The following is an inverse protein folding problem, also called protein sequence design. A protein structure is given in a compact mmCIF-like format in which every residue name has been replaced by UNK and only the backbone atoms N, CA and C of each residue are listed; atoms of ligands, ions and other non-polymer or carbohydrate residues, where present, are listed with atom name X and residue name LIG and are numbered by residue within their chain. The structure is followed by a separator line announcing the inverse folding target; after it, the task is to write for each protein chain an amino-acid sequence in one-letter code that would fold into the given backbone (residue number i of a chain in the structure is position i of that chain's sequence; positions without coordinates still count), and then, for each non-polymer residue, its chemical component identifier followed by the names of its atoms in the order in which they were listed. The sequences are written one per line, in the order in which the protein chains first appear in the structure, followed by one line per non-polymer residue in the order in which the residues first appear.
data_IF_305081301288
#
_entry.id   IF_305081301288
#
_cell.length_a   1.000
_cell.length_b   1.000
_cell.length_c   1.000
_cell.angle_alpha   90.00
_cell.angle_beta   90.00
_cell.angle_gamma   90.00
#
_symmetry.space_group_name_H-M   'P 1'
#
loop_
_entity.id
_entity.type
_entity.pdbx_description
1 polymer ?
#
# COMPACT_ATOMS: atom_id res chain seq x y z
N UNK A 1 8.55 -21.74 -58.46
CA UNK A 1 9.04 -21.52 -56.91
C UNK A 1 10.81 -21.76 -56.92
N UNK A 2 11.34 -21.97 -57.49
CA UNK A 2 12.85 -21.44 -58.06
C UNK A 2 13.48 -20.15 -58.02
N UNK A 3 12.66 -18.68 -57.80
CA UNK A 3 13.15 -17.57 -57.95
C UNK A 3 12.72 -17.45 -56.41
N UNK A 4 12.24 -18.41 -55.12
CA UNK A 4 12.57 -17.88 -53.94
C UNK A 4 14.29 -18.22 -53.33
N UNK A 5 14.27 -19.32 -53.51
CA UNK A 5 15.15 -20.34 -53.36
C UNK A 5 16.51 -19.54 -53.76
N UNK A 6 16.93 -18.95 -54.22
CA UNK A 6 17.91 -17.87 -55.02
C UNK A 6 17.94 -17.14 -54.14
N UNK A 7 17.01 -16.61 -53.30
CA UNK A 7 16.76 -15.10 -52.75
C UNK A 7 17.35 -15.24 -51.48
N UNK A 8 17.19 -16.44 -50.80
CA UNK A 8 17.78 -16.43 -49.03
C UNK A 8 19.24 -16.62 -49.74
N UNK A 9 19.70 -17.66 -49.97
CA UNK A 9 21.03 -18.30 -50.27
C UNK A 9 21.57 -16.63 -50.68
N UNK A 10 21.67 -16.17 -51.45
CA UNK A 10 21.95 -14.70 -52.13
C UNK A 10 22.12 -14.11 -51.29
N UNK A 11 20.78 -13.46 -50.50
CA UNK A 11 20.42 -12.72 -49.15
C UNK A 11 21.84 -12.91 -48.32
N UNK A 12 22.02 -13.97 -48.10
CA UNK A 12 23.19 -14.32 -46.86
C UNK A 12 24.63 -14.90 -47.20
N UNK A 13 24.67 -14.68 -48.37
CA UNK A 13 26.27 -14.73 -49.57
C UNK A 13 26.56 -12.91 -49.08
N UNK A 14 25.19 -12.51 -49.66
CA UNK A 14 25.17 -10.69 -49.72
C UNK A 14 25.81 -10.37 -47.91
N UNK A 15 25.19 -10.71 -47.30
CA UNK A 15 25.42 -10.67 -45.85
C UNK A 15 27.01 -10.37 -45.64
N UNK A 16 27.21 -11.80 -45.55
CA UNK A 16 28.61 -12.18 -44.84
C UNK A 16 29.71 -11.85 -46.61
N UNK A 17 29.52 -11.45 -47.30
CA UNK A 17 30.63 -11.23 -48.29
C UNK A 17 31.02 -12.29 -49.35
N UNK A 18 30.56 -13.44 -49.17
CA UNK A 18 30.89 -14.66 -49.43
C UNK A 18 30.44 -14.68 -51.29
N UNK A 19 31.72 -15.34 -52.19
CA UNK A 19 31.86 -15.37 -53.34
C UNK A 19 32.14 -16.94 -54.03
N UNK A 20 31.40 -18.04 -54.71
CA UNK A 20 31.36 -18.83 -54.82
C UNK A 20 29.98 -19.53 -54.15
N UNK A 21 30.06 -21.47 -55.25
CA UNK A 21 29.41 -22.16 -54.65
C UNK A 21 29.61 -22.59 -53.10
N UNK A 22 28.34 -22.55 -52.23
CA UNK A 22 28.73 -23.38 -51.14
C UNK A 22 27.55 -23.99 -50.34
N UNK A 23 27.35 -24.79 -49.94
CA UNK A 23 25.69 -25.71 -49.14
C UNK A 23 25.10 -25.12 -48.42
N UNK A 24 23.93 -24.66 -48.04
CA UNK A 24 23.32 -24.03 -47.52
C UNK A 24 23.26 -24.75 -45.87
N UNK A 25 23.93 -25.92 -45.55
CA UNK A 25 24.41 -26.25 -44.32
C UNK A 25 25.60 -25.26 -43.94
N UNK A 26 26.59 -25.05 -44.83
CA UNK A 26 27.81 -23.77 -44.98
C UNK A 26 27.87 -22.85 -44.71
N UNK A 27 26.76 -22.39 -44.88
CA UNK A 27 26.37 -20.95 -45.41
C UNK A 27 25.46 -20.97 -43.58
N UNK A 28 24.43 -21.45 -43.50
CA UNK A 28 24.18 -21.73 -41.73
C UNK A 28 25.52 -21.85 -40.83
N UNK A 29 26.11 -22.35 -41.08
CA UNK A 29 27.44 -22.52 -40.13
C UNK A 29 27.81 -21.03 -39.83
N UNK A 30 28.65 -20.35 -41.23
CA UNK A 30 29.14 -19.11 -41.16
C UNK A 30 28.37 -18.16 -40.88
N UNK A 31 26.93 -18.18 -40.95
CA UNK A 31 25.95 -17.29 -40.64
C UNK A 31 26.03 -17.15 -39.30
N UNK A 32 25.97 -18.50 -38.12
CA UNK A 32 25.69 -18.36 -36.68
C UNK A 32 27.07 -17.63 -36.36
N UNK A 33 28.48 -18.57 -36.48
CA UNK A 33 29.70 -17.91 -36.45
C UNK A 33 29.61 -16.19 -36.65
N UNK A 34 29.10 -15.62 -37.74
CA UNK A 34 29.02 -14.35 -37.53
C UNK A 34 28.26 -13.64 -37.07
N UNK A 35 27.38 -14.24 -36.73
CA UNK A 35 25.91 -13.96 -35.03
C UNK A 35 26.52 -13.82 -34.11
N UNK A 36 27.33 -14.88 -33.82
CA UNK A 36 27.91 -14.69 -32.39
C UNK A 36 28.74 -13.70 -32.32
N UNK A 37 29.74 -13.36 -33.30
CA UNK A 37 30.52 -12.21 -32.99
C UNK A 37 29.89 -11.12 -33.30
N UNK A 38 28.84 -10.77 -33.52
CA UNK A 38 27.97 -9.27 -33.50
C UNK A 38 26.95 -9.73 -32.28
N UNK A 39 27.16 -10.59 -31.26
CA UNK A 39 26.88 -10.07 -29.64
C UNK A 39 26.93 -9.09 -28.89
N UNK A 40 26.14 -8.01 -29.09
CA UNK A 40 26.23 -6.74 -28.44
C UNK A 40 26.72 -7.03 -27.02
N UNK A 41 26.96 -8.08 -25.83
CA UNK A 41 27.68 -8.30 -24.82
C UNK A 41 29.29 -8.01 -25.42
N UNK A 42 29.76 -8.32 -26.75
CA UNK A 42 31.11 -8.33 -26.69
C UNK A 42 31.75 -6.85 -26.94
N UNK A 43 30.83 -5.64 -27.06
CA UNK A 43 30.97 -4.40 -27.30
C UNK A 43 31.01 -3.86 -26.15
N UNK A 44 32.12 -2.66 -25.86
CA UNK A 44 31.92 -1.87 -24.73
C UNK A 44 31.46 -0.54 -24.43
N UNK A 45 31.04 0.11 -25.24
CA UNK A 45 30.58 1.30 -26.23
C UNK A 45 29.09 0.93 -26.58
N UNK A 46 28.56 2.19 -25.79
CA UNK A 46 26.86 2.24 -26.07
C UNK A 46 26.63 2.37 -27.58
N UNK A 47 27.05 3.16 -28.58
CA UNK A 47 26.77 3.43 -29.85
C UNK A 47 27.24 2.14 -30.72
N UNK A 48 28.30 1.37 -30.03
CA UNK A 48 28.55 0.34 -30.83
C UNK A 48 28.24 -0.87 -30.35
N UNK A 49 27.26 -1.40 -29.16
CA UNK A 49 26.40 -2.05 -28.92
C UNK A 49 25.29 -2.04 -29.62
N UNK A 50 24.95 -0.76 -29.97
CA UNK A 50 23.23 -0.34 -30.62
C UNK A 50 23.26 -1.13 -31.92
N UNK A 51 24.38 -0.21 -32.70
CA UNK A 51 24.67 -0.82 -34.22
C UNK A 51 24.67 -2.63 -33.99
N UNK A 52 25.80 -3.00 -33.33
CA UNK A 52 25.56 -4.85 -33.03
C UNK A 52 24.56 -5.20 -32.73
N UNK A 53 23.26 -4.27 -32.17
CA UNK A 53 22.41 -5.20 -31.55
C UNK A 53 21.01 -5.34 -33.08
N UNK A 54 21.23 -4.32 -33.99
CA UNK A 54 20.26 -3.81 -35.25
C UNK A 54 21.23 -4.93 -36.29
N UNK A 55 22.60 -5.40 -36.53
CA UNK A 55 22.85 -6.56 -37.43
C UNK A 55 22.81 -7.88 -36.33
N UNK A 56 22.38 -7.74 -35.15
CA UNK A 56 22.78 -9.12 -34.37
C UNK A 56 21.02 -9.64 -34.73
N UNK A 57 20.46 -8.53 -35.01
CA UNK A 57 18.65 -8.95 -35.39
C UNK A 57 18.51 -9.34 -36.83
N UNK A 58 19.27 -8.84 -37.28
CA UNK A 58 19.08 -8.60 -39.08
C UNK A 58 19.55 -10.13 -39.34
N UNK A 59 20.42 -10.47 -38.69
CA UNK A 59 21.47 -12.28 -38.61
C UNK A 59 20.24 -13.20 -38.17
N UNK A 60 20.09 -12.92 -37.02
CA UNK A 60 18.49 -13.74 -36.43
C UNK A 60 17.77 -14.32 -37.02
N UNK A 61 17.09 -13.09 -37.63
CA UNK A 61 16.01 -13.33 -38.88
C UNK A 61 16.62 -14.30 -40.22
N UNK A 62 17.58 -13.79 -40.69
CA UNK A 62 18.28 -14.34 -42.11
C UNK A 62 18.68 -16.00 -41.41
N UNK A 63 19.28 -16.39 -40.33
CA UNK A 63 19.36 -17.63 -39.68
C UNK A 63 17.84 -18.09 -39.84
N UNK A 64 16.86 -17.92 -39.30
CA UNK A 64 15.87 -18.68 -39.54
C UNK A 64 14.94 -18.70 -40.66
N UNK A 65 15.31 -17.63 -41.25
CA UNK A 65 14.94 -18.08 -43.00
C UNK A 65 15.31 -19.29 -43.74
N UNK A 66 17.30 -18.77 -43.17
CA UNK A 66 17.54 -20.42 -43.84
C UNK A 66 17.67 -21.41 -43.15
N UNK A 67 17.05 -21.66 -42.22
CA UNK A 67 16.69 -22.76 -41.40
C UNK A 67 15.49 -23.38 -41.86
N UNK A 68 14.40 -22.74 -41.95
CA UNK A 68 13.23 -23.37 -42.71
C UNK A 68 13.64 -23.39 -44.12
N UNK A 69 14.38 -22.88 -45.35
CA UNK A 69 14.88 -23.69 -46.22
C UNK A 69 15.27 -24.95 -46.39
N UNK A 70 16.44 -25.12 -45.63
CA UNK A 70 17.49 -26.26 -45.17
C UNK A 70 16.11 -27.26 -45.21
N UNK A 71 15.04 -27.09 -44.05
CA UNK A 71 14.29 -28.27 -43.47
C UNK A 71 13.60 -28.62 -45.03
N UNK A 72 13.29 -27.73 -46.14
CA UNK A 72 12.14 -27.60 -47.13
C UNK A 72 13.25 -28.48 -48.03
N UNK A 73 14.34 -28.47 -48.27
CA UNK A 73 15.40 -28.87 -48.71
C UNK A 73 15.63 -30.30 -48.55
N UNK A 74 15.80 -30.67 -47.39
CA UNK A 74 15.65 -32.10 -46.76
C UNK A 74 14.27 -32.53 -46.96
N UNK A 75 13.34 -32.02 -46.71
CA UNK A 75 11.96 -32.22 -47.22
C UNK A 75 11.95 -33.30 -48.88
N UNK A 76 12.47 -32.51 -49.12
CA UNK A 76 12.76 -32.51 -51.22
C UNK A 76 13.32 -33.51 -51.62
N UNK A 77 14.25 -34.26 -50.43
CA UNK A 77 15.00 -34.97 -51.23
C UNK A 77 14.89 -36.26 -50.70
N UNK A 78 15.38 -37.80 -51.41
CA UNK A 78 15.38 -39.38 -51.57
C UNK A 78 16.06 -39.43 -50.31
N UNK A 79 15.91 -40.78 -48.95
CA UNK A 79 16.20 -40.85 -47.81
C UNK A 79 17.73 -41.31 -48.21
N UNK A 80 18.04 -42.06 -49.30
CA UNK A 80 19.62 -42.15 -49.62
C UNK A 80 20.11 -41.34 -49.64
N UNK A 81 19.54 -40.01 -50.13
CA UNK A 81 20.60 -38.88 -50.72
C UNK A 81 20.90 -37.87 -49.07
N UNK A 82 19.80 -38.29 -48.16
CA UNK A 82 20.26 -37.60 -47.33
C UNK A 82 21.16 -38.39 -45.79
N UNK A 83 21.58 -39.15 -46.00
CA UNK A 83 22.11 -40.29 -45.01
C UNK A 83 23.92 -39.12 -45.09
N UNK A 84 24.34 -39.43 -45.94
CA UNK A 84 25.70 -38.34 -45.77
C UNK A 84 25.90 -37.22 -45.83
N UNK A 85 24.58 -36.55 -44.96
CA UNK A 85 24.33 -35.08 -44.76
C UNK A 85 23.46 -35.21 -43.38
N UNK A 86 23.07 -36.46 -43.02
CA UNK A 86 22.42 -36.43 -41.59
C UNK A 86 23.03 -35.58 -40.70
N UNK A 87 24.33 -35.41 -40.33
CA UNK A 87 24.77 -35.17 -39.24
C UNK A 87 25.04 -33.32 -39.06
N UNK A 88 24.93 -33.03 -40.30
CA UNK A 88 24.62 -31.42 -41.39
C UNK A 88 23.63 -31.07 -40.52
N UNK A 89 22.34 -31.80 -40.89
CA UNK A 89 21.43 -31.21 -40.72
C UNK A 89 20.83 -31.12 -39.40
N UNK A 90 21.41 -32.34 -38.55
CA UNK A 90 21.34 -32.43 -36.87
C UNK A 90 22.05 -30.92 -36.53
N UNK A 91 23.07 -30.52 -37.03
CA UNK A 91 24.12 -29.88 -36.18
C UNK A 91 22.90 -28.43 -36.46
N UNK A 92 22.24 -28.07 -37.75
CA UNK A 92 21.77 -27.07 -37.93
C UNK A 92 20.21 -26.70 -37.16
N UNK A 93 19.88 -27.93 -37.13
CA UNK A 93 18.69 -28.07 -35.91
C UNK A 93 18.73 -27.77 -34.78
N UNK A 94 20.46 -27.99 -33.87
CA UNK A 94 20.86 -28.09 -32.31
C UNK A 94 21.41 -26.82 -32.29
N UNK A 95 21.73 -26.37 -33.22
CA UNK A 95 22.07 -24.63 -33.08
C UNK A 95 20.75 -24.06 -33.07
N UNK A 96 20.07 -23.89 -33.93
CA UNK A 96 18.76 -23.15 -34.17
C UNK A 96 18.03 -22.92 -33.03
N UNK A 97 17.81 -24.20 -32.39
CA UNK A 97 17.23 -24.79 -31.04
C UNK A 97 17.89 -23.39 -29.61
N UNK A 98 19.16 -23.40 -29.78
CA UNK A 98 19.65 -22.57 -29.01
C UNK A 98 19.96 -20.97 -29.02
N UNK A 99 19.36 -21.10 -30.30
CA UNK A 99 19.14 -19.50 -30.50
C UNK A 99 17.58 -19.29 -29.86
N UNK A 100 16.68 -20.19 -29.99
CA UNK A 100 15.08 -20.21 -29.78
C UNK A 100 15.34 -20.16 -28.34
N UNK A 101 16.31 -20.79 -27.75
CA UNK A 101 16.65 -20.81 -26.29
C UNK A 101 16.78 -19.66 -25.63
N UNK A 102 17.95 -18.71 -26.14
CA UNK A 102 18.42 -17.83 -26.00
C UNK A 102 17.18 -16.52 -26.37
N UNK A 103 16.85 -16.58 -27.13
CA UNK A 103 15.78 -15.58 -27.23
C UNK A 103 14.64 -15.80 -26.21
N UNK A 104 13.88 -16.55 -25.56
CA UNK A 104 13.24 -17.45 -24.71
C UNK A 104 13.78 -17.09 -23.34
N UNK A 105 14.51 -16.97 -22.96
CA UNK A 105 15.79 -16.45 -21.63
C UNK A 105 15.54 -15.33 -21.97
N UNK A 106 15.73 -14.33 -22.80
CA UNK A 106 15.72 -12.77 -23.45
C UNK A 106 14.27 -12.32 -22.45
N UNK A 107 13.66 -13.33 -23.17
CA UNK A 107 11.83 -12.66 -23.32
C UNK A 107 11.18 -12.92 -21.56
N UNK A 108 11.73 -13.92 -21.23
CA UNK A 108 11.90 -14.60 -19.56
C UNK A 108 12.24 -12.92 -18.66
N UNK A 109 13.73 -12.90 -18.51
CA UNK A 109 14.27 -11.75 -18.09
C UNK A 109 13.64 -10.69 -18.12
N UNK A 110 13.21 -10.61 -19.35
CA UNK A 110 12.41 -9.10 -19.26
C UNK A 110 11.16 -9.13 -18.61
N UNK A 111 10.58 -10.52 -18.52
CA UNK A 111 8.83 -10.66 -17.66
C UNK A 111 9.15 -10.55 -16.79
N UNK A 112 10.47 -10.85 -16.11
CA UNK A 112 10.81 -11.03 -14.58
C UNK A 112 10.85 -9.35 -14.44
N UNK A 113 11.31 -8.61 -14.94
CA UNK A 113 12.08 -7.44 -14.63
C UNK A 113 10.87 -6.86 -14.86
N UNK A 114 9.70 -6.67 -15.74
CA UNK A 114 8.43 -5.97 -15.35
C UNK A 114 7.32 -6.47 -14.14
N UNK A 115 7.58 -7.47 -13.93
CA UNK A 115 6.74 -8.33 -12.64
C UNK A 115 7.68 -7.95 -11.48
N UNK A 116 8.92 -7.39 -11.04
CA UNK A 116 9.33 -7.06 -10.09
C UNK A 116 9.12 -5.52 -9.99
N UNK A 117 8.87 -4.52 -11.05
CA UNK A 117 8.53 -3.28 -11.12
C UNK A 117 6.63 -3.45 -10.66
N UNK A 118 6.54 -4.23 -10.96
CA UNK A 118 4.74 -4.22 -10.50
C UNK A 118 4.50 -4.48 -9.52
N UNK A 119 5.65 -5.79 -8.93
CA UNK A 119 5.08 -5.96 -7.09
C UNK A 119 5.96 -4.70 -6.38
N UNK A 120 7.21 -3.95 -6.70
CA UNK A 120 7.60 -3.04 -5.93
C UNK A 120 7.00 -2.03 -5.78
N UNK A 121 5.81 -1.57 -7.04
CA UNK A 121 4.87 -0.63 -6.95
C UNK A 121 3.35 -0.62 -6.25
N UNK A 122 3.07 -2.29 -6.18
CA UNK A 122 2.10 -2.64 -5.39
C UNK A 122 2.13 -2.39 -3.77
N UNK A 123 3.59 -2.57 -3.90
CA UNK A 123 4.20 -2.51 -1.74
C UNK A 123 3.66 -1.19 -1.85
N UNK A 124 4.35 -0.40 -2.62
CA UNK A 124 3.78 1.38 -2.11
C UNK A 124 3.07 1.71 -2.30
N UNK A 125 1.93 1.25 -3.19
CA UNK A 125 0.42 1.58 -2.76
C UNK A 125 0.48 0.88 -1.43
N UNK A 126 0.50 -0.54 -1.29
CA UNK A 126 0.11 -0.89 -0.05
C UNK A 126 -0.19 -0.10 1.25
N UNK A 127 1.69 0.24 1.13
CA UNK A 127 1.94 0.64 2.43
C UNK A 127 1.31 2.31 2.17
N UNK A 128 1.13 2.49 1.54
CA UNK A 128 0.30 4.29 1.53
C UNK A 128 -1.18 3.92 1.90
N UNK A 129 -1.29 3.61 1.32
CA UNK A 129 -3.30 2.64 1.92
C UNK A 129 -3.54 2.42 3.19
N UNK A 130 -1.96 1.24 3.73
CA UNK A 130 -2.34 0.95 5.05
C UNK A 130 -2.16 2.88 6.06
N UNK A 131 -1.16 3.23 5.75
CA UNK A 131 -1.00 4.48 6.43
C UNK A 131 -1.79 5.33 6.49
N UNK A 132 -2.50 5.64 5.57
CA UNK A 132 -4.09 6.68 5.44
C UNK A 132 -5.01 5.91 6.00
N UNK A 133 -5.10 4.83 6.08
CA UNK A 133 -6.30 4.09 6.84
C UNK A 133 -6.44 4.12 8.40
N UNK A 134 -4.94 4.15 8.97
CA UNK A 134 -5.02 4.40 10.63
C UNK A 134 -5.62 5.82 10.92
N UNK A 135 -4.70 6.61 10.33
CA UNK A 135 -5.32 8.38 10.06
C UNK A 135 -6.49 8.55 9.68
N UNK A 136 -7.05 7.71 8.87
CA UNK A 136 -8.55 8.29 8.51
C UNK A 136 -9.31 7.93 9.60
N UNK A 137 -9.30 6.31 9.96
CA UNK A 137 -9.47 6.09 11.46
C UNK A 137 -9.53 6.69 12.36
N UNK A 138 -8.55 7.63 12.71
CA UNK A 138 -8.32 8.45 13.88
C UNK A 138 -9.10 9.84 13.49
N UNK A 139 -9.19 10.27 12.19
CA UNK A 139 -10.00 11.17 12.39
C UNK A 139 -11.39 11.38 11.88
N UNK A 140 -11.86 10.12 11.95
CA UNK A 140 -13.55 9.44 11.57
C UNK A 140 -13.69 9.86 12.84
N UNK A 141 -12.88 8.71 14.07
CA UNK A 141 -13.47 8.91 15.74
C UNK A 141 -13.44 10.49 16.01
N UNK A 142 -12.23 11.26 15.96
CA UNK A 142 -11.58 12.96 16.28
C UNK A 142 -13.27 13.65 15.94
N UNK A 143 -13.48 13.34 14.71
CA UNK A 143 -14.96 14.24 14.01
C UNK A 143 -16.26 13.87 14.57
N UNK A 144 -16.21 12.73 14.85
CA UNK A 144 -17.47 12.11 15.85
C UNK A 144 -17.47 13.17 16.94
N UNK A 145 -16.50 13.34 17.79
CA UNK A 145 -16.37 14.04 18.76
C UNK A 145 -15.95 15.71 19.00
N UNK A 146 -15.75 16.24 17.38
CA UNK A 146 -15.62 17.29 16.94
C UNK A 146 -16.60 18.49 17.11
N UNK A 147 -17.08 19.47 17.78
CA UNK A 147 -18.12 20.02 17.69
C UNK A 147 -17.88 20.77 16.21
N UNK A 148 -19.48 20.06 15.80
CA UNK A 148 -19.92 20.33 14.29
C UNK A 148 -19.36 21.50 13.56
N UNK A 149 -18.39 22.21 12.85
CA UNK A 149 -18.14 23.26 12.19
C UNK A 149 -18.97 23.91 11.30
N UNK A 150 -20.35 23.02 10.67
CA UNK A 150 -20.71 22.98 9.74
C UNK A 150 -22.32 23.33 9.45
N UNK A 151 -22.89 24.11 10.82
CA UNK A 151 -24.15 24.51 11.42
C UNK A 151 -24.28 25.77 12.00
N UNK A 152 -24.24 27.16 11.66
CA UNK A 152 -24.72 28.37 12.32
C UNK A 152 -23.83 28.86 13.63
N UNK A 153 -22.65 27.98 14.16
CA UNK A 153 -22.24 28.43 15.12
C UNK A 153 -21.24 29.29 15.05
N UNK A 154 -20.10 29.45 14.33
CA UNK A 154 -18.74 30.57 14.84
C UNK A 154 -19.78 31.90 14.43
N UNK A 155 -20.56 32.31 13.12
CA UNK A 155 -20.96 33.36 13.51
C UNK A 155 -22.49 33.45 14.18
N UNK A 156 -22.89 32.35 14.24
CA UNK A 156 -23.90 32.38 16.11
C UNK A 156 -23.84 32.63 17.07
N UNK A 157 -22.60 32.07 17.43
CA UNK A 157 -21.90 32.45 18.88
C UNK A 157 -21.12 33.72 18.95
N UNK A 158 -20.51 34.72 17.34
CA UNK A 158 -20.16 35.85 17.54
C UNK A 158 -21.43 36.59 17.83
N UNK A 159 -22.77 36.27 16.63
CA UNK A 159 -24.19 36.82 17.26
C UNK A 159 -24.54 36.56 18.43
N UNK A 160 -24.54 35.64 18.92
CA UNK A 160 -25.39 34.96 20.24
C UNK A 160 -24.70 35.83 21.25
N UNK A 161 -23.09 35.91 21.57
CA UNK A 161 -22.64 36.81 22.60
C UNK A 161 -22.50 38.29 22.28
N UNK A 162 -22.54 38.83 20.81
CA UNK A 162 -23.08 39.96 20.66
C UNK A 162 -24.33 40.33 21.13
N UNK A 163 -25.59 39.51 20.45
CA UNK A 163 -26.90 39.56 21.28
C UNK A 163 -27.01 39.31 22.72
N UNK A 164 -26.01 38.52 23.37
CA UNK A 164 -26.02 38.26 24.92
C UNK A 164 -25.07 39.71 25.27
N UNK A 165 -24.46 40.55 25.14
CA UNK A 165 -23.95 41.37 25.46
C UNK A 165 -24.79 42.81 25.23
N UNK A 166 -25.44 42.90 24.16
CA UNK A 166 -26.80 43.23 23.99
C UNK A 166 -28.16 43.94 24.78
N UNK A 167 -28.07 42.29 24.93
CA UNK A 167 -29.36 42.07 26.06
C UNK A 167 -28.62 42.61 27.49
N UNK A 168 -27.32 42.25 27.70
CA UNK A 168 -26.51 42.60 28.77
C UNK A 168 -27.20 44.24 29.48
N UNK A 169 -26.69 44.74 28.23
CA UNK A 169 -26.66 45.84 27.89
C UNK A 169 -27.77 47.15 28.20
N UNK A 170 -28.75 46.39 27.73
CA UNK A 170 -29.53 46.87 28.04
C UNK A 170 -31.06 45.99 28.98
N UNK A 171 -30.38 44.96 29.46
CA UNK A 171 -31.20 43.96 30.43
C UNK A 171 -31.95 44.94 31.76
N UNK A 172 -31.80 46.28 31.80
CA UNK A 172 -32.62 46.82 32.95
C UNK A 172 -33.94 47.16 32.19
N UNK A 173 -34.07 47.65 30.30
CA UNK A 173 -35.07 48.03 29.44
C UNK A 173 -36.07 46.65 28.96
N UNK A 174 -35.35 45.44 28.75
CA UNK A 174 -35.77 44.36 28.29
C UNK A 174 -36.57 43.56 29.65
N UNK A 175 -36.08 44.04 31.01
CA UNK A 175 -36.78 43.16 32.12
C UNK A 175 -38.11 44.25 32.65
N UNK A 176 -38.02 45.34 32.07
CA UNK A 176 -39.47 46.38 32.22
C UNK A 176 -40.02 46.26 31.59
N UNK A 177 -40.20 45.95 30.23
CA UNK A 177 -41.15 45.02 28.95
C UNK A 177 -41.22 43.97 29.23
N UNK A 178 -40.40 42.82 29.44
CA UNK A 178 -40.82 41.84 30.02
C UNK A 178 -41.73 41.05 30.92
N UNK A 179 -41.14 42.23 32.47
CA UNK A 179 -42.39 42.52 33.26
C UNK A 179 -43.53 42.77 32.86
N UNK A 180 -44.06 43.31 31.94
CA UNK A 180 -44.96 44.22 31.36
C UNK A 180 -46.37 43.14 30.97
N UNK A 181 -45.48 41.70 30.38
CA UNK A 181 -46.25 40.89 29.82
C UNK A 181 -46.35 39.77 30.24
N UNK A 182 -44.94 39.40 31.53
CA UNK A 182 -44.76 38.06 31.92
C UNK A 182 -45.03 38.00 33.34
N UNK A 183 -46.12 36.72 33.82
CA UNK A 183 -46.42 36.57 35.29
C UNK A 183 -45.35 36.64 36.21
N UNK A 184 -44.30 36.76 35.79
CA UNK A 184 -43.45 35.94 36.51
C UNK A 184 -42.29 37.45 37.28
N UNK A 185 -41.36 37.00 38.28
CA UNK A 185 -41.07 38.12 39.08
C UNK A 185 -39.45 38.45 38.45
N UNK A 186 -39.36 39.92 37.93
CA UNK A 186 -38.05 40.05 37.39
C UNK A 186 -36.51 39.27 37.85
N UNK A 187 -36.68 38.98 39.39
CA UNK A 187 -35.00 38.26 39.63
C UNK A 187 -35.66 37.12 39.15
N UNK A 188 -36.50 36.18 38.86
CA UNK A 188 -36.35 35.17 37.99
C UNK A 188 -36.07 35.10 37.18
N UNK A 189 -36.55 35.70 36.05
CA UNK A 189 -36.09 36.08 34.60
C UNK A 189 -35.11 36.23 34.57
N UNK A 190 -34.00 37.09 35.12
CA UNK A 190 -32.94 37.09 35.11
C UNK A 190 -31.84 36.31 35.77
N UNK A 191 -32.57 35.35 36.55
CA UNK A 191 -31.88 33.81 37.08
C UNK A 191 -31.88 33.20 35.79
N UNK A 192 -32.51 32.99 34.83
CA UNK A 192 -33.21 31.89 33.82
C UNK A 192 -32.33 32.66 32.59
N UNK A 193 -32.33 33.81 32.53
CA UNK A 193 -31.41 34.25 31.65
C UNK A 193 -29.88 34.15 31.46
N UNK A 194 -29.00 33.93 33.15
CA UNK A 194 -28.03 33.58 33.50
C UNK A 194 -27.56 32.60 33.34
N UNK A 195 -28.42 31.38 33.85
CA UNK A 195 -28.29 30.18 33.60
C UNK A 195 -27.85 29.68 32.27
N UNK A 196 -28.93 30.34 31.52
CA UNK A 196 -28.60 29.85 29.47
C UNK A 196 -27.45 30.70 29.25
N UNK A 197 -27.01 31.22 29.87
CA UNK A 197 -26.24 32.25 29.30
C UNK A 197 -24.40 31.31 29.70
N UNK A 198 -24.68 30.62 31.15
CA UNK A 198 -23.62 29.64 31.48
C UNK A 198 -23.85 28.31 31.08
N UNK A 199 -24.86 28.05 30.81
CA UNK A 199 -24.84 26.65 30.41
C UNK A 199 -24.25 26.13 28.85
N UNK A 200 -24.57 27.34 27.85
CA UNK A 200 -23.72 27.12 26.54
C UNK A 200 -22.38 27.39 26.61
N UNK A 201 -21.53 28.18 27.08
CA UNK A 201 -20.16 27.82 27.15
C UNK A 201 -19.78 26.69 27.97
N UNK A 202 -20.56 25.99 29.14
CA UNK A 202 -20.33 25.00 29.65
C UNK A 202 -20.35 23.41 28.64
N UNK A 203 -21.68 23.48 28.19
CA UNK A 203 -21.79 22.56 27.43
C UNK A 203 -20.91 22.63 26.13
N UNK A 204 -20.29 23.49 25.65
CA UNK A 204 -19.25 23.56 24.57
C UNK A 204 -17.95 23.24 25.31
N UNK A 205 -17.39 23.55 25.99
CA UNK A 205 -16.09 23.38 27.06
C UNK A 205 -16.00 21.85 27.34
N UNK A 206 -17.48 21.39 27.50
CA UNK A 206 -17.67 19.57 27.91
C UNK A 206 -16.85 19.04 26.60
N UNK A 207 -17.90 19.45 25.39
CA UNK A 207 -17.24 19.10 24.46
C UNK A 207 -16.03 19.06 24.16
N UNK A 208 -15.22 20.22 23.82
CA UNK A 208 -14.50 20.58 23.63
C UNK A 208 -13.15 19.50 24.65
N UNK A 209 -13.19 19.56 25.35
CA UNK A 209 -12.96 18.82 26.85
C UNK A 209 -13.01 16.89 26.08
N UNK A 210 -14.25 16.37 26.18
CA UNK A 210 -14.02 15.07 25.42
C UNK A 210 -13.33 14.90 24.29
N UNK A 211 -13.62 15.97 23.29
CA UNK A 211 -12.32 15.86 21.81
C UNK A 211 -11.37 15.38 22.25
N UNK A 212 -10.34 16.55 23.13
CA UNK A 212 -9.17 16.50 23.57
C UNK A 212 -8.80 15.14 24.52
N UNK A 213 -9.95 14.73 25.14
CA UNK A 213 -9.60 13.59 25.92
C UNK A 213 -9.61 12.53 24.85
N UNK A 214 -10.10 12.61 23.83
CA UNK A 214 -10.37 11.27 22.77
C UNK A 214 -9.52 11.46 22.04
N UNK A 215 -8.88 12.32 21.57
CA UNK A 215 -7.48 12.64 20.47
C UNK A 215 -6.22 12.59 21.16
N UNK A 216 -5.87 12.70 22.71
CA UNK A 216 -4.96 11.80 23.37
C UNK A 216 -5.00 10.72 23.74
N UNK A 217 -6.27 10.02 23.66
CA UNK A 217 -6.37 8.60 23.95
C UNK A 217 -6.09 7.86 22.39
N UNK A 218 -6.36 8.10 21.39
CA UNK A 218 -6.02 7.95 19.95
C UNK A 218 -4.18 7.94 19.34
N UNK A 219 -4.00 9.12 20.22
CA UNK A 219 -2.64 9.08 19.95
C UNK A 219 -2.09 8.17 21.00
N UNK A 220 -2.24 7.95 22.24
CA UNK A 220 -1.42 7.11 23.36
C UNK A 220 -1.59 5.55 22.56
N UNK A 221 -2.42 5.36 22.17
CA UNK A 221 -2.66 3.71 21.90
C UNK A 221 -1.79 3.87 20.85
N UNK A 222 -1.28 4.68 19.82
CA UNK A 222 -0.24 4.63 18.96
C UNK A 222 1.12 4.57 19.31
N UNK A 223 1.18 4.69 20.55
CA UNK A 223 2.79 5.19 20.77
C UNK A 223 3.51 3.44 21.73
N UNK A 224 4.63 3.73 21.64
CA UNK A 224 5.31 2.11 21.68
C UNK A 224 5.24 1.69 23.09
N UNK A 225 5.16 2.81 24.34
CA UNK A 225 5.23 2.55 25.26
C UNK A 225 3.68 1.49 25.55
N UNK A 226 2.85 2.22 25.23
CA UNK A 226 1.61 1.57 25.08
C UNK A 226 1.67 0.27 24.64
N UNK A 227 2.13 -0.17 23.42
CA UNK A 227 2.56 -1.45 22.85
C UNK A 227 3.03 -2.25 23.46
N UNK A 228 4.33 -1.23 23.93
CA UNK A 228 4.89 -2.67 25.22
C UNK A 228 4.09 -3.03 26.58
N UNK A 229 3.09 -2.59 26.53
CA UNK A 229 2.28 -2.61 27.37
C UNK A 229 1.47 -3.57 27.72
N UNK A 230 1.06 -3.66 26.05
CA UNK A 230 0.21 -4.83 25.53
C UNK A 230 0.70 -5.91 25.55
N UNK A 231 1.94 -5.73 24.89
CA UNK A 231 2.91 -7.59 24.86
C UNK A 231 2.97 -7.91 26.72
N UNK A 232 3.37 -6.86 27.20
CA UNK A 232 3.37 -7.47 28.95
C UNK A 232 2.12 -7.91 29.16
N UNK A 233 1.08 -7.54 29.03
CA UNK A 233 -0.18 -7.92 28.86
C UNK A 233 -0.46 -9.30 28.55
N UNK A 234 0.11 -9.44 27.25
CA UNK A 234 0.22 -11.05 26.49
C UNK A 234 0.53 -12.13 27.16
N UNK A 235 1.73 -11.50 27.71
CA UNK A 235 2.61 -12.72 28.93
C UNK A 235 1.89 -12.65 29.89
N UNK A 236 1.64 -11.45 30.92
CA UNK A 236 0.63 -11.22 32.35
C UNK A 236 -0.52 -12.52 32.26
N UNK A 237 -1.02 -12.92 30.90
CA UNK A 237 -2.28 -14.06 30.50
C UNK A 237 -2.30 -14.71 30.13
N UNK A 238 -0.63 -15.27 29.79
CA UNK A 238 -0.20 -16.18 29.43
C UNK A 238 -0.75 -17.10 27.96
N UNK A 239 -1.07 -15.72 26.39
CA UNK A 239 -2.07 -16.12 25.74
C UNK A 239 -0.83 -16.49 24.72
N UNK A 240 0.66 -16.05 24.74
CA UNK A 240 1.96 -16.27 23.96
C UNK A 240 1.19 -15.18 22.99
N UNK A 241 2.37 -15.93 21.76
CA UNK A 241 2.17 -15.14 20.39
C UNK A 241 0.90 -15.04 19.71
N UNK A 242 0.04 -15.27 20.22
CA UNK A 242 -1.59 -15.60 19.49
C UNK A 242 -2.57 -14.54 20.51
N UNK A 243 -3.48 -13.94 19.87
CA UNK A 243 -4.51 -13.02 20.60
C UNK A 243 -5.70 -12.71 19.54
N UNK A 244 -6.50 -12.45 20.11
CA UNK A 244 -8.00 -11.94 19.32
C UNK A 244 -8.05 -10.27 19.80
N UNK A 245 -9.19 -10.10 18.82
CA UNK A 245 -9.77 -8.96 18.82
C UNK A 245 -10.59 -8.25 20.79
N UNK A 246 -11.10 -9.53 20.83
CA UNK A 246 -11.48 -9.23 22.61
C UNK A 246 -10.01 -9.24 23.48
N UNK A 247 -8.86 -10.11 23.08
CA UNK A 247 -7.86 -9.78 23.78
C UNK A 247 -7.73 -7.53 23.92
N UNK A 248 -7.37 -7.48 22.94
CA UNK A 248 -6.91 -5.97 22.50
C UNK A 248 -7.82 -4.98 23.20
N UNK A 249 -9.68 -5.51 23.37
CA UNK A 249 -10.41 -4.71 23.78
C UNK A 249 -10.48 -4.69 25.37
N UNK A 250 -10.15 -5.44 25.53
CA UNK A 250 -9.70 -5.58 27.20
C UNK A 250 -8.65 -5.38 27.66
N UNK A 251 -7.76 -5.30 27.17
CA UNK A 251 -6.19 -4.51 27.52
C UNK A 251 -6.91 -2.94 27.52
N UNK A 252 -7.33 -2.37 26.64
CA UNK A 252 -8.02 -0.73 26.37
C UNK A 252 -8.91 -0.30 27.28
N UNK A 253 -9.82 -1.37 27.84
CA UNK A 253 -10.76 -1.55 28.72
C UNK A 253 -9.69 -1.25 30.11
N UNK A 254 -8.87 -2.21 30.54
CA UNK A 254 -8.14 -2.31 32.11
C UNK A 254 -7.10 -0.72 31.95
N UNK A 255 -6.67 -0.42 30.69
CA UNK A 255 -5.99 0.71 30.85
C UNK A 255 -6.60 2.12 30.51
N UNK A 256 -7.31 2.50 30.05
CA UNK A 256 -8.05 3.50 29.84
C UNK A 256 -9.81 3.83 30.53
N UNK A 257 -10.03 2.86 30.55
CA UNK A 257 -11.46 3.14 31.60
C UNK A 257 -10.62 3.44 33.26
N UNK A 258 -11.20 4.30 33.97
CA UNK A 258 -10.52 4.38 35.32
C UNK A 258 -11.20 3.20 35.84
N UNK A 259 -10.42 2.95 36.87
CA UNK A 259 -11.26 1.63 37.85
C UNK A 259 -12.39 2.54 39.31
N UNK A 260 -11.43 3.60 39.47
CA UNK A 260 -12.35 3.99 40.74
C UNK A 260 -13.77 4.48 40.37
N UNK A 261 -14.67 4.19 41.28
CA UNK A 261 -15.74 4.30 41.27
C UNK A 261 -16.30 5.90 40.92
N UNK A 262 -15.71 6.59 41.52
CA UNK A 262 -16.58 8.16 41.42
C UNK A 262 -15.74 8.40 40.21
N UNK A 263 -14.38 8.06 39.76
CA UNK A 263 -14.25 8.64 38.31
C UNK A 263 -14.70 7.97 37.27
N UNK A 264 -15.10 6.71 37.33
CA UNK A 264 -16.41 5.96 36.69
C UNK A 264 -17.34 6.49 36.04
N UNK A 265 -18.09 6.75 37.22
CA UNK A 265 -19.29 7.19 37.22
C UNK A 265 -19.73 8.87 36.83
N UNK A 266 -18.25 9.54 36.76
CA UNK A 266 -18.03 10.90 36.44
C UNK A 266 -17.53 10.71 34.67
N UNK A 267 -17.02 9.67 33.95
CA UNK A 267 -16.62 9.03 32.66
C UNK A 267 -17.97 8.55 32.32
N UNK A 268 -18.62 8.06 33.27
CA UNK A 268 -20.00 7.62 31.83
C UNK A 268 -21.33 8.28 32.00
N UNK A 269 -21.40 8.74 33.18
CA UNK A 269 -22.83 9.78 33.47
C UNK A 269 -22.87 11.46 33.36
N UNK A 270 -21.38 12.12 33.29
CA UNK A 270 -21.03 13.20 32.63
C UNK A 270 -20.48 13.72 31.79
N UNK A 271 -19.30 12.82 31.21
CA UNK A 271 -18.19 12.67 30.24
C UNK A 271 -18.19 11.37 29.95
N UNK A 272 -18.87 10.92 29.04
CA UNK A 272 -19.23 10.03 27.74
C UNK A 272 -18.42 9.30 26.78
N UNK A 273 -17.22 9.43 27.47
CA UNK A 273 -16.00 9.73 26.43
C UNK A 273 -15.41 8.03 26.45
N UNK A 274 -15.48 7.41 27.27
CA UNK A 274 -15.13 5.57 27.05
C UNK A 274 -16.18 4.83 27.25
N UNK A 275 -17.23 5.18 26.22
CA UNK A 275 -18.55 4.13 26.13
C UNK A 275 -17.45 3.04 25.05
N UNK A 276 -18.67 1.85 25.04
CA UNK A 276 -18.05 0.59 24.55
C UNK A 276 -18.04 0.91 22.83
N UNK A 277 -18.56 1.65 21.93
CA UNK A 277 -18.48 2.43 20.42
C UNK A 277 -16.98 2.92 20.82
N UNK A 278 -16.97 3.48 21.47
CA UNK A 278 -15.21 4.46 21.32
C UNK A 278 -14.25 3.68 21.80
N UNK A 279 -14.48 2.40 22.49
CA UNK A 279 -12.89 1.48 23.04
C UNK A 279 -13.37 0.71 21.78
N UNK A 280 -14.09 0.26 21.19
CA UNK A 280 -14.11 -0.47 19.46
C UNK A 280 -13.36 0.29 18.65
N UNK A 281 -13.88 1.32 18.25
CA UNK A 281 -13.00 2.43 17.76
C UNK A 281 -11.52 2.28 17.98
N UNK A 282 -11.27 2.49 18.77
CA UNK A 282 -9.89 2.69 19.44
C UNK A 282 -9.20 1.25 19.25
N UNK A 283 -9.64 0.43 20.01
CA UNK A 283 -9.33 -1.26 18.92
C UNK A 283 -8.68 -1.58 17.43
N UNK A 284 -9.75 -0.89 16.75
CA UNK A 284 -9.75 -0.70 15.53
C UNK A 284 -8.29 0.24 15.41
N UNK A 285 -7.86 1.23 15.88
CA UNK A 285 -6.99 2.14 15.94
C UNK A 285 -5.71 1.47 15.84
N UNK A 286 -5.64 0.70 16.62
CA UNK A 286 -4.72 0.12 17.85
C UNK A 286 -4.01 -1.11 16.84
N UNK A 287 -5.12 -2.26 16.52
CA UNK A 287 -4.69 -3.03 15.46
C UNK A 287 -4.45 -2.76 14.61
N UNK A 288 -4.60 -1.62 13.58
CA UNK A 288 -4.57 -0.97 12.61
C UNK A 288 -2.92 -0.41 12.46
N UNK A 289 -2.70 -0.07 13.88
CA UNK A 289 -1.38 0.83 14.02
C UNK A 289 -0.26 -0.46 13.90
N UNK A 290 -0.38 -1.80 14.76
CA UNK A 290 -0.16 -3.10 14.98
C UNK A 290 0.68 -3.06 13.61
N UNK A 291 -0.66 -3.89 12.76
CA UNK A 291 -0.28 -4.59 11.45
C UNK A 291 0.94 -3.55 10.65
N UNK A 292 0.52 -1.54 10.58
CA UNK A 292 1.15 -0.94 9.67
C UNK A 292 2.70 -0.80 10.05
N UNK A 293 2.92 -0.98 11.72
CA UNK A 293 4.27 -1.24 12.33
C UNK A 293 5.21 -2.65 12.19
N UNK A 294 4.33 -3.67 11.28
CA UNK A 294 4.46 -5.18 10.80
C UNK A 294 4.40 -5.56 12.17
N UNK A 295 4.32 -5.15 13.15
CA UNK A 295 4.54 -5.99 14.73
C UNK A 295 3.11 -7.47 14.53
N UNK A 296 2.64 -7.04 13.92
CA UNK A 296 1.20 -8.46 13.74
C UNK A 296 0.75 -8.88 12.68
N UNK A 297 0.88 -10.29 12.34
CA UNK A 297 -0.35 -10.16 11.03
C UNK A 297 -1.49 -11.30 11.54
N UNK A 298 -2.50 -11.05 10.44
CA UNK A 298 -3.47 -12.04 10.63
C UNK A 298 -3.38 -13.35 10.56
N UNK A 299 -3.58 -14.69 11.65
CA UNK A 299 -3.29 -16.24 11.62
C UNK A 299 -4.21 -16.88 11.21
N UNK A 300 -5.61 -16.58 11.63
CA UNK A 300 -6.64 -17.46 11.20
C UNK A 300 -8.25 -16.37 11.80
N UNK A 301 -8.94 -16.17 10.67
CA UNK A 301 -10.72 -16.06 11.19
C UNK A 301 -11.31 -17.39 11.94
N UNK A 302 -11.30 -16.88 13.16
CA UNK A 302 -11.96 -18.26 13.60
C UNK A 302 -13.26 -17.64 14.80
N UNK A 303 -14.59 -18.63 13.91
CA UNK A 303 -16.11 -17.40 14.57
C UNK A 303 -15.77 -16.25 14.51
N UNK A 304 -15.76 -15.39 13.55
CA UNK A 304 -16.25 -13.93 13.61
C UNK A 304 -15.13 -12.91 14.07
N UNK A 305 -14.50 -13.77 15.54
CA UNK A 305 -13.35 -12.93 15.74
C UNK A 305 -12.13 -13.33 14.72
N UNK A 306 -11.63 -12.09 14.54
CA UNK A 306 -9.95 -11.93 14.30
C UNK A 306 -8.88 -12.21 14.87
N UNK A 307 -8.34 -13.10 14.67
CA UNK A 307 -7.21 -13.60 15.40
C UNK A 307 -5.87 -13.36 14.75
N UNK A 308 -4.63 -13.11 15.53
CA UNK A 308 -3.97 -12.01 15.09
C UNK A 308 -2.80 -12.74 15.94
N UNK A 309 -1.12 -12.82 15.03
CA UNK A 309 0.33 -12.98 15.41
C UNK A 309 1.21 -12.21 15.89
N UNK A 310 1.98 -12.40 17.20
CA UNK A 310 2.83 -11.33 17.31
C UNK A 310 3.97 -11.87 15.98
N UNK A 311 4.74 -10.67 15.22
CA UNK A 311 5.87 -10.71 14.62
C UNK A 311 7.01 -11.62 15.49
N UNK A 312 7.60 -13.06 15.48
CA UNK A 312 8.37 -13.47 16.25
C UNK A 312 10.08 -12.58 15.28
N UNK A 313 10.24 -11.69 15.65
CA UNK A 313 11.66 -10.83 15.49
C UNK A 313 12.34 -11.52 16.96
N UNK A 314 13.35 -11.61 17.14
CA UNK A 314 14.37 -11.82 18.09
C UNK A 314 14.90 -10.75 18.96
N UNK A 315 14.76 -9.36 18.17
CA UNK A 315 15.08 -8.58 18.79
C UNK A 315 14.14 -6.73 19.15
N UNK A 316 13.39 -7.13 20.33
CA UNK A 316 12.74 -5.83 20.53
C UNK A 316 12.62 -6.37 22.05
N UNK A 317 13.59 -5.42 23.07
CA UNK A 317 13.71 -4.39 23.30
C UNK A 317 15.30 -5.05 24.14
N UNK A 318 16.43 -3.84 23.93
CA UNK A 318 15.87 -2.40 24.68
C UNK A 318 17.05 -1.27 24.78
N UNK A 319 16.48 -0.07 24.35
CA UNK A 319 17.09 1.03 23.84
C UNK A 319 17.81 2.00 22.48
N UNK A 320 17.17 2.00 21.95
CA UNK A 320 17.20 2.60 20.38
C UNK A 320 16.08 2.95 20.14
N UNK A 321 15.18 4.20 20.53
CA UNK A 321 14.97 4.79 19.81
C UNK A 321 15.47 5.95 19.27
N UNK A 322 16.25 5.86 17.97
CA UNK A 322 16.42 7.21 17.25
C UNK A 322 15.91 8.21 17.32
N UNK A 323 15.71 9.43 17.71
CA UNK A 323 15.28 10.33 17.99
C UNK A 323 15.17 11.15 16.10
N UNK A 324 13.99 10.18 15.06
CA UNK A 324 13.66 10.52 13.49
C UNK A 324 12.30 9.93 13.40
N UNK A 325 11.71 10.77 14.30
CA UNK A 325 10.04 10.62 13.61
C UNK A 325 9.54 11.88 14.27
#
# INVERSE_FOLDING_TARGET
MTDIIQSIIQKVKDELRLEGEFSSTELYNQLFEYRTNLHPDKFLYDDQKQEAEEKFKKVNALLSELERFIKEEKLAKKPGEIIPYKDSYEIVTIKQTNVQIEEKIKSLESTITAKDYELKELKKEIRLLRNEKADEKTQELVKHYKPTKKSLFSLGLTFLVTLLFGILSKIDEIAVLISKYSPLKEKFLNTIIFVILIAIPLIYAKKSYEEKIIERAANRVKTPLFINGFVEYLEEYKLGNNFSELNVYNFLVKQLVPRNFFSKYYYTKVLPVFTEATIDSLKDIFIYNLLIKKLIYISNPNMLDRTFRIWNSPHYFPGQFDDEF
#
